data_IF_748285562103
#
_entry.id   IF_748285562103
#
_cell.length_a   1.000
_cell.length_b   1.000
_cell.length_c   1.000
_cell.angle_alpha   90.00
_cell.angle_beta   90.00
_cell.angle_gamma   90.00
#
_symmetry.space_group_name_H-M   'P 1'
#
loop_
_entity.id
_entity.type
_entity.pdbx_description
1 polymer ?
#
# COMPACT_ATOMS: atom_id res chain seq x y z
N UNK A 1 -6.93 -8.65 8.44
CA UNK A 1 -7.12 -8.31 9.77
C UNK A 1 -6.56 -8.59 10.75
N UNK A 2 -6.03 -10.27 10.82
CA UNK A 2 -5.41 -11.11 12.14
C UNK A 2 -4.00 -10.27 11.80
N UNK A 3 -3.28 -10.37 10.99
CA UNK A 3 -1.82 -9.57 10.63
C UNK A 3 -1.73 -8.40 11.34
N UNK A 4 -2.90 -7.35 11.26
CA UNK A 4 -2.36 -5.69 11.53
C UNK A 4 -2.38 -5.96 12.88
N UNK A 5 -3.69 -6.88 13.44
CA UNK A 5 -3.63 -6.95 14.91
C UNK A 5 -2.25 -7.37 15.54
N UNK A 6 -1.59 -8.38 15.05
CA UNK A 6 -0.60 -9.34 15.74
C UNK A 6 0.82 -7.95 15.68
N UNK A 7 0.91 -7.14 14.68
CA UNK A 7 1.18 -6.51 14.60
C UNK A 7 1.44 -5.64 15.63
N UNK A 8 -0.08 -4.88 15.74
CA UNK A 8 0.08 -3.81 16.96
C UNK A 8 0.00 -4.61 18.33
N UNK A 9 0.07 -5.78 18.43
CA UNK A 9 0.42 -6.36 19.78
C UNK A 9 1.81 -6.55 19.72
N UNK A 10 2.38 -6.92 18.76
CA UNK A 10 4.04 -7.09 18.79
C UNK A 10 4.61 -5.59 19.58
N UNK A 11 3.98 -4.59 18.42
CA UNK A 11 4.73 -3.17 19.08
C UNK A 11 4.43 -2.60 20.25
N UNK A 12 2.74 -2.94 21.17
CA UNK A 12 2.40 -2.09 22.06
C UNK A 12 2.99 -3.18 22.84
N UNK A 13 3.28 -4.70 23.25
CA UNK A 13 3.88 -5.47 24.35
C UNK A 13 5.57 -4.90 24.45
N UNK A 14 6.43 -4.58 23.33
CA UNK A 14 7.58 -4.52 23.28
C UNK A 14 7.62 -3.03 24.79
N UNK A 15 8.88 -3.26 24.74
CA UNK A 15 9.45 -2.24 26.48
C UNK A 15 8.96 -0.63 26.22
N UNK A 16 9.10 -0.13 24.67
CA UNK A 16 8.43 1.47 24.24
C UNK A 16 7.42 1.27 24.59
N UNK A 17 6.77 -0.16 24.26
CA UNK A 17 5.18 0.33 24.19
C UNK A 17 4.53 0.67 23.09
N UNK A 18 5.17 2.04 22.20
CA UNK A 18 4.54 2.40 20.88
C UNK A 18 5.81 2.92 20.05
N UNK A 19 5.29 3.04 18.56
CA UNK A 19 6.58 3.79 17.82
C UNK A 19 6.71 5.43 17.76
N UNK A 20 7.66 5.48 19.17
CA UNK A 20 7.33 7.33 18.63
C UNK A 20 7.67 8.04 17.80
N UNK A 21 7.71 9.28 18.64
CA UNK A 21 7.73 10.37 17.78
C UNK A 21 7.13 10.59 16.10
N UNK A 22 5.65 9.97 16.34
CA UNK A 22 5.06 9.89 14.92
C UNK A 22 4.10 11.25 14.70
N UNK A 23 4.62 12.09 13.46
CA UNK A 23 3.58 13.25 13.46
C UNK A 23 2.66 13.23 12.77
N UNK A 24 2.88 12.10 11.33
CA UNK A 24 1.32 12.10 10.73
C UNK A 24 1.71 10.50 9.81
N UNK A 25 0.21 9.88 9.65
CA UNK A 25 0.00 8.35 8.95
C UNK A 25 -0.12 9.03 7.53
N UNK A 26 0.79 9.36 6.46
CA UNK A 26 0.30 8.93 5.00
C UNK A 26 0.05 8.05 4.51
N UNK A 27 -1.15 8.74 3.81
CA UNK A 27 -1.92 6.94 3.28
C UNK A 27 -1.98 7.14 1.54
N UNK A 28 -1.93 5.84 1.18
CA UNK A 28 -3.16 5.95 -0.55
C UNK A 28 -4.72 6.12 0.02
N UNK A 29 -5.16 6.87 -0.61
CA UNK A 29 -6.78 7.28 -0.57
C UNK A 29 -7.49 5.72 -0.53
N UNK A 30 -6.79 4.82 -0.84
CA UNK A 30 -7.65 3.28 -1.08
C UNK A 30 -8.24 3.00 0.31
N UNK A 31 -9.28 2.42 0.48
CA UNK A 31 -9.88 1.77 1.38
C UNK A 31 -8.91 0.68 2.18
N UNK A 32 -7.98 -0.16 1.74
CA UNK A 32 -7.40 -0.96 2.51
C UNK A 32 -6.13 -0.40 2.89
N UNK A 33 -5.72 0.58 2.80
CA UNK A 33 -4.83 1.40 2.92
C UNK A 33 -5.33 2.30 4.12
N UNK A 34 -6.22 2.94 4.08
CA UNK A 34 -7.12 3.54 4.95
C UNK A 34 -7.34 3.04 6.62
N UNK A 35 -7.89 1.86 6.29
CA UNK A 35 -8.16 0.29 7.47
C UNK A 35 -6.88 0.21 7.67
N UNK A 36 -6.01 0.25 7.01
CA UNK A 36 -4.06 -0.21 7.44
C UNK A 36 -3.80 0.56 8.57
N UNK A 37 -4.16 1.81 8.33
CA UNK A 37 -3.91 3.77 8.96
C UNK A 37 -4.49 3.55 9.90
N UNK A 38 -5.77 3.07 10.42
CA UNK A 38 -6.78 3.36 11.34
C UNK A 38 -6.15 1.98 12.08
N UNK A 39 -6.62 1.01 11.57
CA UNK A 39 -5.98 -0.56 12.35
C UNK A 39 -4.42 0.21 13.56
N UNK A 40 -3.64 0.43 12.53
CA UNK A 40 -2.12 0.87 12.98
C UNK A 40 -1.94 1.92 14.07
N UNK A 41 -2.95 2.75 14.20
CA UNK A 41 -2.72 4.10 15.14
C UNK A 41 -2.49 3.60 16.93
N UNK A 42 -3.06 2.79 17.11
CA UNK A 42 -2.79 1.72 18.34
C UNK A 42 -1.29 1.93 18.87
N UNK A 43 -0.53 1.34 17.53
CA UNK A 43 0.65 0.89 17.85
C UNK A 43 1.79 2.48 17.37
N UNK A 44 1.33 3.52 17.29
CA UNK A 44 1.92 4.81 16.93
C UNK A 44 1.61 5.79 18.12
N UNK A 45 3.02 6.49 18.89
CA UNK A 45 2.94 7.51 19.52
C UNK A 45 2.72 8.78 18.81
N UNK A 46 1.45 9.16 18.62
CA UNK A 46 1.32 10.19 17.42
C UNK A 46 1.64 11.81 18.22
N UNK A 47 2.06 12.80 18.31
CA UNK A 47 2.90 13.82 18.26
C UNK A 47 1.23 14.70 18.17
N UNK A 48 0.66 15.63 18.80
CA UNK A 48 -0.48 16.52 18.94
C UNK A 48 -1.92 15.57 18.19
N UNK A 49 -2.07 14.34 18.17
CA UNK A 49 -3.43 13.57 18.08
C UNK A 49 -3.52 13.50 16.22
N UNK A 50 -2.29 13.23 15.71
CA UNK A 50 -1.64 13.99 14.28
C UNK A 50 -3.05 12.83 13.34
N UNK A 51 -3.30 13.63 12.12
CA UNK A 51 -4.41 12.63 10.87
C UNK A 51 -3.51 12.23 10.06
N UNK A 52 -4.47 11.25 9.67
CA UNK A 52 -3.98 10.84 8.30
C UNK A 52 -4.61 11.62 7.41
N UNK A 53 -3.40 11.71 6.71
CA UNK A 53 -3.42 12.27 5.19
C UNK A 53 -3.20 11.46 3.91
N UNK A 54 -4.43 11.46 2.98
CA UNK A 54 -4.20 10.78 1.85
C UNK A 54 -3.65 11.55 0.33
N UNK A 55 -2.99 11.14 -0.13
CA UNK A 55 -1.98 11.47 -1.41
C UNK A 55 -2.27 10.51 -2.65
N UNK A 56 -3.32 10.68 -3.61
CA UNK A 56 -3.62 9.79 -4.76
C UNK A 56 -2.26 9.51 -5.47
N UNK A 57 -0.84 10.80 -5.42
CA UNK A 57 0.12 9.93 -5.47
C UNK A 57 1.00 8.34 -4.97
N UNK A 58 0.16 8.15 -3.71
CA UNK A 58 0.05 6.82 -3.16
C UNK A 58 -0.41 6.02 -3.70
N UNK A 59 -1.29 5.79 -4.54
CA UNK A 59 -2.53 4.65 -5.28
C UNK A 59 -1.33 3.98 -5.95
N UNK A 60 -1.92 2.29 -5.55
CA UNK A 60 -1.55 0.95 -7.00
C UNK A 60 -1.61 1.21 -7.82
N UNK A 61 -0.78 0.94 -8.77
CA UNK A 61 -0.60 0.83 -9.80
C UNK A 61 -0.93 -0.23 -11.07
N UNK A 62 -1.61 -1.15 -10.58
CA UNK A 62 -2.42 -2.29 -11.20
C UNK A 62 -3.79 -2.09 -11.43
N UNK A 63 -4.36 -2.81 -12.04
CA UNK A 63 -5.60 -3.03 -12.89
C UNK A 63 -6.71 -3.62 -11.95
N UNK A 64 -6.44 -4.02 -10.55
CA UNK A 64 -7.29 -4.86 -10.07
C UNK A 64 -8.46 -3.99 -9.49
N UNK A 65 -10.09 -4.64 -9.97
CA UNK A 65 -10.92 -3.97 -9.26
C UNK A 65 -10.82 -3.33 -8.06
N UNK A 66 -9.97 -3.95 -6.92
CA UNK A 66 -9.63 -3.18 -5.44
C UNK A 66 -8.95 -2.64 -5.54
N UNK A 67 -8.14 -1.84 -6.60
CA UNK A 67 -7.15 -0.85 -6.74
C UNK A 67 -8.03 0.30 -6.91
N UNK A 68 -9.34 0.28 -7.19
CA UNK A 68 -9.84 1.72 -7.65
C UNK A 68 -10.71 2.31 -6.97
N UNK A 69 -11.10 3.54 -6.97
CA UNK A 69 -10.94 4.09 -5.61
C UNK A 69 -12.92 3.49 -5.26
N UNK A 70 -13.19 3.79 -3.99
CA UNK A 70 -14.38 3.10 -4.03
C UNK A 70 -15.38 4.00 -3.67
N UNK A 71 -16.66 3.15 -3.71
CA UNK A 71 -18.06 4.07 -3.95
C UNK A 71 -17.88 4.42 -2.64
N UNK A 72 -18.46 5.41 -2.14
CA UNK A 72 -18.75 6.09 -0.87
C UNK A 72 -20.29 6.65 -0.65
N UNK A 73 -20.53 6.65 0.54
CA UNK A 73 -21.89 6.40 1.00
C UNK A 73 -22.31 8.02 1.66
N UNK A 74 -23.74 7.82 1.61
CA UNK A 74 -24.11 9.28 2.66
C UNK A 74 -23.23 9.63 3.94
N UNK A 75 -23.03 8.79 4.58
CA UNK A 75 -22.12 9.19 5.63
C UNK A 75 -21.09 8.82 5.48
N UNK A 76 -20.52 8.84 4.44
CA UNK A 76 -18.57 8.90 4.21
C UNK A 76 -17.77 7.14 4.43
N UNK A 77 -19.02 6.32 4.75
CA UNK A 77 -17.73 4.79 4.46
C UNK A 77 -17.88 4.63 2.92
N UNK A 78 -16.48 3.52 2.94
CA UNK A 78 -16.34 3.23 1.46
C UNK A 78 -16.42 1.56 1.80
N UNK A 79 -17.28 1.44 0.54
CA UNK A 79 -17.00 -0.09 0.41
C UNK A 79 -16.06 -0.48 -0.05
N UNK A 80 -15.21 -1.90 0.62
CA UNK A 80 -14.07 -2.36 -0.21
C UNK A 80 -13.97 -3.84 -0.22
N UNK A 81 -13.73 -4.30 -1.56
CA UNK A 81 -13.58 -5.67 -1.65
C UNK A 81 -12.15 -6.02 -2.06
N UNK A 82 -11.68 -7.15 -1.50
CA UNK A 82 -10.74 -7.85 -1.73
C UNK A 82 -10.87 -9.25 -2.77
N UNK A 83 -9.68 -9.03 -4.06
CA UNK A 83 -10.48 -10.20 -4.95
C UNK A 83 -8.91 -10.99 -4.94
N UNK A 84 -8.92 -12.12 -5.19
CA UNK A 84 -7.78 -12.96 -5.68
C UNK A 84 -7.64 -12.65 -6.65
N UNK A 85 -5.51 -11.84 -6.80
CA UNK A 85 -4.93 -12.44 -8.58
C UNK A 85 -4.04 -13.77 -8.15
N UNK A 86 -3.94 -13.63 -9.20
CA UNK A 86 -2.57 -14.64 -10.13
C UNK A 86 -3.73 -16.16 -11.00
N UNK A 87 -2.63 -17.42 -10.52
CA UNK A 87 -3.17 -18.88 -11.28
C UNK A 87 -4.35 -19.19 -10.99
N UNK A 88 -4.89 -19.15 -9.54
CA UNK A 88 -5.38 -20.06 -8.69
C UNK A 88 -6.75 -19.20 -8.47
N UNK A 89 -7.75 -18.99 -9.26
CA UNK A 89 -8.62 -18.36 -9.21
C UNK A 89 -9.07 -16.88 -9.42
N UNK A 90 -7.99 -16.16 -10.17
CA UNK A 90 -7.94 -14.71 -10.77
C UNK A 90 -9.40 -13.87 -10.44
N UNK A 91 -10.18 -12.91 -9.93
CA UNK A 91 -10.84 -12.50 -10.05
C UNK A 91 -12.00 -12.53 -8.76
N UNK A 92 -12.03 -13.55 -7.87
CA UNK A 92 -12.69 -14.43 -6.82
C UNK A 92 -12.46 -13.26 -5.97
N UNK A 93 -14.04 -13.08 -5.68
CA UNK A 93 -14.32 -11.85 -4.66
C UNK A 93 -13.77 -12.84 -3.29
N UNK A 94 -12.76 -12.45 -2.49
CA UNK A 94 -12.03 -12.95 -1.08
C UNK A 94 -12.64 -12.35 0.07
N UNK A 95 -12.98 -10.98 0.01
CA UNK A 95 -13.87 -10.62 1.09
C UNK A 95 -14.05 -9.15 0.88
N UNK A 96 -15.22 -8.32 1.55
CA UNK A 96 -15.95 -7.23 1.36
C UNK A 96 -16.18 -7.01 2.72
N UNK A 97 -15.27 -5.35 2.97
CA UNK A 97 -15.20 -4.77 4.20
C UNK A 97 -15.97 -3.37 3.95
N UNK A 98 -16.82 -2.56 5.14
CA UNK A 98 -16.93 -1.13 4.92
C UNK A 98 -16.21 -0.44 5.97
N UNK A 99 -15.29 0.06 5.26
CA UNK A 99 -14.46 1.22 6.00
C UNK A 99 -14.73 2.62 6.23
N UNK A 100 -14.89 2.73 7.53
CA UNK A 100 -15.06 4.07 7.87
C UNK A 100 -14.38 5.21 7.43
N UNK A 101 -14.66 6.56 6.43
CA UNK A 101 -13.41 7.28 6.91
C UNK A 101 -13.32 8.62 7.47
N UNK A 102 -14.26 8.67 8.54
CA UNK A 102 -13.92 9.61 9.39
C UNK A 102 -12.50 9.71 10.31
N UNK A 103 -12.04 11.21 10.26
CA UNK A 103 -10.68 11.40 10.65
C UNK A 103 -9.34 11.44 9.54
N UNK A 104 -9.83 10.81 8.59
CA UNK A 104 -8.87 10.93 7.40
C UNK A 104 -9.25 12.10 6.04
N UNK A 105 -8.25 13.00 5.10
CA UNK A 105 -8.10 13.83 4.71
C UNK A 105 -7.36 13.41 3.66
N UNK A 106 -7.63 14.21 2.22
CA UNK A 106 -6.75 14.14 1.35
C UNK A 106 -5.69 15.29 1.88
N UNK A 107 -4.48 15.07 0.71
CA UNK A 107 -3.31 15.63 1.16
C UNK A 107 -3.27 17.37 1.25
N UNK A 108 -4.40 18.06 0.70
CA UNK A 108 -5.06 19.13 1.22
C UNK A 108 -5.75 19.79 1.90
N UNK A 109 -6.07 18.64 2.88
CA UNK A 109 -7.10 18.52 3.81
C UNK A 109 -8.26 18.97 3.78
N UNK A 110 -8.75 18.65 2.19
CA UNK A 110 -9.99 18.33 1.86
C UNK A 110 -10.90 17.29 2.39
N UNK A 111 -12.12 16.78 1.86
CA UNK A 111 -12.90 15.63 2.67
C UNK A 111 -12.16 14.52 1.61
N UNK A 112 -12.23 13.64 1.89
CA UNK A 112 -12.06 12.25 0.98
C UNK A 112 -13.42 11.89 0.34
N UNK A 113 -14.42 12.19 0.90
CA UNK A 113 -16.60 12.24 -0.52
C UNK A 113 -16.26 12.33 -2.08
N UNK A 114 -14.92 12.95 -2.35
CA UNK A 114 -15.03 13.61 -3.53
C UNK A 114 -14.46 12.54 -4.94
N UNK A 115 -14.27 11.32 -4.83
CA UNK A 115 -13.47 10.36 -5.45
C UNK A 115 -14.02 9.61 -6.08
N UNK A 116 -14.50 10.33 -7.31
CA UNK A 116 -15.26 9.19 -8.10
C UNK A 116 -15.06 9.61 -9.34
N UNK A 117 -14.06 8.82 -9.84
CA UNK A 117 -12.97 8.75 -10.96
C UNK A 117 -14.42 7.58 -12.32
N UNK A 118 -13.66 8.10 -13.50
CA UNK A 118 -13.50 7.00 -14.31
C UNK A 118 -12.98 5.76 -13.81
N UNK A 119 -12.97 4.54 -14.60
CA UNK A 119 -12.14 3.54 -14.38
C UNK A 119 -10.85 3.85 -15.01
N UNK A 120 -9.95 3.43 -14.31
CA UNK A 120 -8.55 4.02 -14.78
C UNK A 120 -8.13 3.41 -15.99
N UNK A 121 -7.13 3.98 -17.34
CA UNK A 121 -6.61 3.04 -17.88
C UNK A 121 -5.32 2.72 -17.56
N UNK A 122 -4.75 2.12 -18.51
CA UNK A 122 -3.20 1.28 -18.13
C UNK A 122 -2.39 2.10 -18.14
N UNK A 123 -1.74 2.99 -16.85
CA UNK A 123 -0.94 4.15 -16.73
C UNK A 123 0.22 3.91 -17.44
N UNK A 124 0.81 4.63 -18.40
CA UNK A 124 1.85 5.24 -18.91
C UNK A 124 3.27 5.27 -18.23
N UNK A 125 4.35 4.64 -18.71
CA UNK A 125 5.75 4.82 -17.47
C UNK A 125 5.50 6.40 -16.98
N UNK A 126 5.52 7.33 -18.30
CA UNK A 126 5.76 8.69 -17.76
C UNK A 126 4.87 9.45 -16.45
N UNK A 127 3.56 8.65 -16.50
CA UNK A 127 2.31 9.02 -15.38
C UNK A 127 2.76 8.86 -14.47
N UNK A 128 3.32 7.24 -13.71
CA UNK A 128 3.77 6.73 -12.91
C UNK A 128 4.86 7.58 -12.34
N UNK A 129 6.05 7.75 -12.87
CA UNK A 129 7.11 8.50 -12.50
C UNK A 129 6.31 9.61 -12.19
N UNK A 130 5.52 10.58 -13.03
CA UNK A 130 5.07 11.63 -12.38
C UNK A 130 4.45 11.70 -10.93
N UNK A 131 3.41 10.84 -11.20
CA UNK A 131 2.74 10.79 -10.10
C UNK A 131 3.36 10.51 -8.29
N UNK A 132 4.93 9.69 -8.82
CA UNK A 132 5.39 9.26 -7.46
C UNK A 132 6.48 10.28 -7.20
N UNK A 133 6.89 10.98 -8.30
CA UNK A 133 7.39 12.27 -8.12
C UNK A 133 6.81 13.48 -6.95
N UNK A 134 5.18 13.76 -7.53
CA UNK A 134 4.40 14.16 -6.77
C UNK A 134 3.94 13.92 -5.42
N UNK A 135 4.53 12.54 -5.04
CA UNK A 135 3.59 11.94 -3.88
C UNK A 135 5.01 12.38 -2.94
N UNK A 136 6.60 11.51 -3.45
CA UNK A 136 8.02 11.98 -3.05
C UNK A 136 8.06 13.80 -2.11
N UNK A 137 7.83 14.59 -2.90
CA UNK A 137 7.93 15.71 -2.91
C UNK A 137 6.41 16.38 -2.01
N UNK A 138 5.88 15.57 -1.55
CA UNK A 138 4.46 15.95 -0.93
C UNK A 138 4.92 15.45 0.64
N UNK A 139 5.38 13.99 0.54
CA UNK A 139 6.23 13.52 1.94
C UNK A 139 7.65 14.23 2.49
N UNK A 140 8.36 15.04 1.70
CA UNK A 140 9.23 15.56 1.87
C UNK A 140 8.85 16.53 2.86
N UNK A 141 7.53 17.83 2.48
CA UNK A 141 7.06 18.48 2.74
C UNK A 141 6.75 17.53 4.42
N UNK A 142 6.30 17.28 4.57
CA UNK A 142 5.12 16.55 5.92
C UNK A 142 6.40 16.17 6.72
N UNK A 143 7.69 15.70 6.15
CA UNK A 143 8.43 15.02 6.66
C UNK A 143 9.45 16.62 7.54
N UNK A 144 9.92 17.42 6.42
CA UNK A 144 10.48 18.91 7.05
C UNK A 144 9.36 19.53 8.35
N UNK A 145 8.06 19.69 7.96
CA UNK A 145 7.12 19.81 8.61
C UNK A 145 7.49 19.55 10.38
N UNK A 146 7.28 17.88 10.03
CA UNK A 146 7.34 17.03 11.22
C UNK A 146 8.76 17.21 12.30
N UNK A 147 9.98 17.24 11.20
CA UNK A 147 11.21 17.43 11.92
C UNK A 147 11.33 18.85 12.31
N UNK A 148 10.66 20.05 12.02
CA UNK A 148 11.03 21.39 12.34
C UNK A 148 10.09 21.43 13.61
N UNK A 149 9.00 20.97 13.77
CA UNK A 149 7.95 20.79 15.04
C UNK A 149 8.88 20.14 15.94
N UNK A 150 9.48 18.98 15.87
CA UNK A 150 10.11 17.85 16.19
C UNK A 150 11.55 18.56 16.96
N UNK A 151 11.89 19.40 16.56
CA UNK A 151 13.04 20.48 16.87
C UNK A 151 13.05 21.77 17.73
N UNK A 152 11.55 22.12 17.73
CA UNK A 152 10.61 23.32 18.39
C UNK A 152 10.38 23.21 19.68
N UNK A 153 10.24 21.88 19.79
CA UNK A 153 9.59 20.98 21.00
C UNK A 153 10.59 20.12 21.72
N UNK A 154 12.02 20.33 21.39
CA UNK A 154 13.12 19.62 22.18
C UNK A 154 12.95 18.12 22.44
N UNK A 155 12.16 17.18 21.49
CA UNK A 155 11.69 15.65 21.84
C UNK A 155 13.13 15.15 20.95
N UNK A 156 13.59 14.32 22.31
CA UNK A 156 14.24 13.12 22.25
C UNK A 156 14.20 12.31 21.20
N UNK A 157 15.34 11.67 19.97
CA UNK A 157 14.69 10.70 19.33
C UNK A 157 14.66 11.56 17.83
N UNK A 158 14.53 10.66 16.57
CA UNK A 158 14.34 10.93 15.31
C UNK A 158 12.43 11.27 15.44
N UNK A 159 11.88 12.66 14.41
CA UNK A 159 10.91 12.93 13.72
C UNK A 159 10.68 12.01 13.16
N UNK A 160 8.95 11.25 12.93
CA UNK A 160 8.97 10.18 12.00
C UNK A 160 7.50 10.87 11.66
N UNK A 161 7.38 9.73 10.27
CA UNK A 161 6.39 9.61 9.65
C UNK A 161 6.11 8.38 8.81
N UNK A 162 4.64 7.76 9.35
CA UNK A 162 4.20 6.42 8.49
C UNK A 162 3.43 6.41 7.13
N UNK A 163 4.43 5.79 6.48
CA UNK A 163 3.75 5.53 5.05
C UNK A 163 3.06 4.36 4.73
N UNK A 164 2.01 4.16 4.41
CA UNK A 164 1.26 3.48 4.00
C UNK A 164 0.96 3.44 2.27
N UNK A 165 0.90 2.44 1.61
CA UNK A 165 1.05 2.63 0.30
C UNK A 165 1.39 0.62 -0.29
N UNK A 166 0.93 0.69 -1.47
CA UNK A 166 1.09 -0.63 -2.21
C UNK A 166 2.45 -1.52 -2.47
N UNK A 167 2.39 -2.52 -2.81
CA UNK A 167 3.46 -2.90 -3.15
C UNK A 167 3.96 -2.96 -4.83
N UNK A 168 3.05 -2.78 -5.30
CA UNK A 168 3.23 -1.90 -6.91
C UNK A 168 4.00 -0.38 -7.05
N UNK A 169 3.41 -0.01 -6.20
CA UNK A 169 3.83 1.54 -6.05
C UNK A 169 4.93 1.85 -5.38
N UNK A 170 5.33 0.88 -3.60
CA UNK A 170 6.50 1.07 -2.88
C UNK A 170 7.84 0.85 -3.76
N UNK A 171 7.30 0.11 -4.90
CA UNK A 171 9.25 0.00 -5.47
C UNK A 171 9.86 1.28 -6.24
N UNK A 172 8.03 2.26 -6.49
CA UNK A 172 8.68 3.08 -7.52
C UNK A 172 8.55 3.95 -6.69
N UNK A 173 8.43 4.15 -5.53
CA UNK A 173 8.59 5.45 -4.02
C UNK A 173 9.91 5.49 -3.96
N UNK A 174 10.61 4.28 -3.80
CA UNK A 174 11.82 3.79 -3.13
C UNK A 174 13.33 3.71 -3.78
N UNK A 175 12.67 3.61 -5.06
CA UNK A 175 13.58 3.30 -6.21
C UNK A 175 14.48 1.66 -6.28
N UNK A 176 14.04 0.92 -4.87
CA UNK A 176 14.58 -0.31 -4.62
C UNK A 176 13.30 -1.19 -5.10
N UNK A 177 13.66 -1.97 -6.40
CA UNK A 177 12.47 -2.95 -6.81
C UNK A 177 12.33 -3.80 -6.17
N UNK A 178 11.15 -3.87 -4.93
CA UNK A 178 10.86 -5.16 -4.32
C UNK A 178 10.32 -6.26 -5.37
N UNK A 179 11.26 -6.65 -6.44
CA UNK A 179 10.75 -7.78 -7.40
C UNK A 179 11.23 -9.08 -6.47
N UNK A 180 9.87 -10.43 -6.38
CA UNK A 180 10.30 -11.57 -6.51
C UNK A 180 10.35 -12.00 -7.78
N UNK A 181 11.41 -12.91 -7.82
CA UNK A 181 12.39 -13.66 -8.54
C UNK A 181 12.86 -14.97 -7.90
N UNK A 182 12.08 -15.96 -9.22
CA UNK A 182 12.38 -17.29 -8.42
C UNK A 182 13.08 -18.09 -9.54
N UNK A 183 13.67 -19.26 -9.38
CA UNK A 183 14.72 -19.97 -10.08
C UNK A 183 13.74 -20.65 -11.36
N UNK A 184 13.64 -20.36 -12.70
CA UNK A 184 12.92 -20.71 -13.60
C UNK A 184 13.36 -22.31 -13.79
N UNK A 185 12.22 -22.98 -14.25
CA UNK A 185 11.95 -24.43 -14.12
C UNK A 185 12.94 -24.79 -14.57
N UNK A 186 13.44 -24.49 -15.64
CA UNK A 186 14.52 -24.76 -16.61
C UNK A 186 15.83 -24.91 -16.57
N UNK A 187 16.21 -24.31 -15.13
CA UNK A 187 17.54 -23.42 -14.43
C UNK A 187 18.24 -22.70 -15.40
N UNK A 188 17.69 -22.12 -16.33
CA UNK A 188 18.43 -20.59 -16.87
C UNK A 188 18.71 -19.59 -16.58
N UNK A 189 17.57 -19.13 -15.43
CA UNK A 189 18.48 -18.17 -14.57
C UNK A 189 17.18 -17.86 -13.51
N UNK A 190 17.15 -16.73 -13.30
CA UNK A 190 15.82 -15.81 -12.22
C UNK A 190 14.68 -16.05 -13.62
N UNK A 191 13.56 -15.73 -12.84
CA UNK A 191 12.01 -15.66 -13.65
C UNK A 191 11.71 -14.61 -12.95
N UNK A 192 11.34 -13.68 -13.25
CA UNK A 192 10.04 -12.57 -12.47
C UNK A 192 9.22 -13.65 -12.17
N UNK A 193 8.81 -13.52 -10.38
CA UNK A 193 7.42 -14.31 -9.82
C UNK A 193 6.52 -13.55 -9.18
N UNK A 194 6.54 -11.92 -9.71
CA UNK A 194 5.78 -11.12 -9.43
C UNK A 194 6.48 -9.79 -8.67
N UNK A 195 5.61 -8.63 -8.49
CA UNK A 195 5.70 -6.96 -8.02
C UNK A 195 6.03 -7.00 -6.44
N UNK A 196 5.54 -8.13 -5.14
CA UNK A 196 5.46 -8.26 -3.82
C UNK A 196 6.72 -8.98 -3.31
N UNK A 197 8.09 -8.92 -3.55
CA UNK A 197 8.84 -9.52 -2.63
C UNK A 197 8.23 -9.32 -1.41
N UNK A 198 7.76 -8.03 -1.17
CA UNK A 198 7.32 -7.43 0.22
C UNK A 198 6.08 -8.32 0.70
N UNK A 199 5.97 -8.82 1.79
CA UNK A 199 4.34 -9.57 2.31
C UNK A 199 3.96 -8.14 3.08
N UNK A 200 2.10 -8.52 3.05
CA UNK A 200 1.55 -7.89 3.45
C UNK A 200 1.54 -7.37 4.93
N UNK A 201 1.91 -5.91 5.05
CA UNK A 201 2.63 -5.33 6.45
C UNK A 201 4.14 -5.62 6.56
N UNK A 202 4.89 -5.72 5.60
CA UNK A 202 6.14 -5.47 5.54
C UNK A 202 6.49 -4.23 6.16
N UNK A 203 7.32 -3.55 6.46
CA UNK A 203 8.12 -2.15 7.18
C UNK A 203 9.54 -1.99 6.77
N UNK A 204 10.07 -1.07 5.62
CA UNK A 204 10.60 -0.61 5.47
C UNK A 204 11.45 0.42 5.80
N UNK A 205 12.29 0.92 6.75
CA UNK A 205 12.95 2.10 7.50
C UNK A 205 13.34 2.99 6.33
N UNK A 206 12.94 4.26 5.53
CA UNK A 206 13.66 5.03 5.11
C UNK A 206 14.18 6.37 5.54
N UNK A 207 14.80 7.01 4.36
CA UNK A 207 15.24 8.26 4.91
C UNK A 207 15.31 9.20 3.74
N UNK A 208 14.99 10.47 3.91
CA UNK A 208 14.74 11.85 2.50
C UNK A 208 16.57 11.99 1.95
N UNK A 209 16.50 11.45 0.93
CA UNK A 209 18.35 12.18 0.61
C UNK A 209 17.56 12.90 -0.71
N UNK A 210 17.41 14.35 -0.77
CA UNK A 210 16.99 15.01 -1.36
C UNK A 210 15.66 14.53 -1.72
N UNK A 211 15.11 14.36 -2.83
CA UNK A 211 14.04 13.93 -2.95
C UNK A 211 13.43 12.79 -3.23
N UNK A 212 14.37 12.00 -2.67
CA UNK A 212 14.79 10.43 -3.01
C UNK A 212 14.44 9.81 -1.68
N UNK A 213 13.13 8.46 -1.88
CA UNK A 213 13.18 7.89 -0.55
C UNK A 213 14.12 7.00 -0.32
N UNK A 214 15.11 7.01 0.28
CA UNK A 214 16.43 5.64 0.44
C UNK A 214 16.19 4.91 1.42
N UNK A 215 15.92 3.80 1.57
CA UNK A 215 16.15 2.62 2.33
C UNK A 215 17.57 2.57 3.52
N UNK A 216 17.36 3.04 4.98
CA UNK A 216 18.47 2.56 5.65
C UNK A 216 18.92 1.07 5.26
N UNK A 217 20.43 1.56 5.70
CA UNK A 217 20.77 -0.34 5.92
C UNK A 217 20.55 -0.98 7.05
N UNK A 218 20.50 -2.32 7.44
CA UNK A 218 20.28 -3.17 8.15
C UNK A 218 20.08 -2.87 9.63
N UNK A 219 19.34 -3.04 10.23
CA UNK A 219 19.45 -2.03 12.23
C UNK A 219 18.68 -3.05 12.97
N UNK A 220 19.64 -3.30 13.79
CA UNK A 220 18.71 -4.57 14.80
C UNK A 220 17.95 -3.42 15.54
N UNK A 221 17.95 -2.57 16.18
CA UNK A 221 16.98 -1.81 16.82
C UNK A 221 15.16 -2.01 16.03
N UNK A 222 14.90 -1.75 14.61
CA UNK A 222 14.39 -2.14 13.60
C UNK A 222 14.03 -3.48 14.21
N UNK A 223 14.84 -4.24 13.65
CA UNK A 223 14.21 -5.64 13.67
C UNK A 223 13.85 -6.06 15.33
N UNK A 224 14.37 -5.30 16.51
CA UNK A 224 13.70 -5.20 17.41
C UNK A 224 11.93 -4.74 17.70
N UNK A 225 11.87 -3.80 17.04
CA UNK A 225 11.14 -2.98 17.06
C UNK A 225 9.68 -3.79 16.67
N UNK A 226 10.00 -4.41 15.26
CA UNK A 226 9.22 -4.69 14.14
C UNK A 226 9.01 -5.77 13.69
N UNK A 227 10.13 -6.43 14.39
CA UNK A 227 10.06 -8.14 14.31
C UNK A 227 10.08 -8.71 12.83
N UNK A 228 9.18 -9.81 12.74
CA UNK A 228 9.17 -10.04 11.39
C UNK A 228 8.95 -9.44 10.33
N UNK A 229 8.27 -8.31 10.61
CA UNK A 229 7.65 -7.52 9.83
C UNK A 229 9.10 -6.87 9.31
N UNK A 230 9.59 -6.67 9.91
CA UNK A 230 11.02 -5.60 9.32
C UNK A 230 12.07 -6.44 8.42
N UNK A 231 11.72 -5.47 6.93
CA UNK A 231 12.60 -5.55 6.22
C UNK A 231 13.84 -5.10 5.08
N UNK A 232 14.52 -5.30 4.99
CA UNK A 232 15.68 -4.57 4.30
C UNK A 232 16.00 -4.88 3.13
N UNK A 233 16.38 -4.69 1.73
CA UNK A 233 16.54 -5.22 0.64
C UNK A 233 18.06 -5.19 0.56
N UNK A 234 18.88 -4.72 1.52
CA UNK A 234 20.58 -5.19 1.27
C UNK A 234 20.62 -6.48 2.11
N UNK A 235 20.05 -6.76 2.97
CA UNK A 235 19.91 -8.20 3.48
C UNK A 235 19.48 -9.63 2.48
N UNK A 236 18.33 -8.86 1.56
CA UNK A 236 17.85 -10.27 0.63
C UNK A 236 18.90 -10.05 -0.76
N UNK A 237 19.32 -8.99 -0.99
CA UNK A 237 20.51 -9.19 -2.31
C UNK A 237 21.77 -9.77 -1.77
N UNK A 238 21.91 -10.47 -0.45
CA UNK A 238 23.25 -11.47 0.00
C UNK A 238 23.32 -12.70 -0.45
N UNK A 239 22.09 -12.63 -1.02
CA UNK A 239 21.96 -14.93 -1.14
C UNK A 239 22.33 -14.84 -2.85
N UNK A 240 22.21 -14.05 -3.96
CA UNK A 240 22.22 -14.72 -5.22
C UNK A 240 22.53 -12.93 -6.19
N UNK A 241 23.00 -13.51 -7.44
CA UNK A 241 23.15 -11.79 -8.45
C UNK A 241 21.64 -12.08 -8.81
N UNK A 242 21.37 -10.70 -8.19
CA UNK A 242 19.93 -10.05 -8.90
C UNK A 242 19.85 -9.82 -10.81
N UNK A 243 18.82 -9.41 -11.16
CA UNK A 243 18.67 -9.29 -12.16
C UNK A 243 19.10 -7.54 -12.47
N UNK A 244 19.30 -7.07 -13.94
CA UNK A 244 19.63 -5.83 -13.87
C UNK A 244 18.66 -4.81 -13.49
N UNK A 245 18.71 -3.61 -13.21
CA UNK A 245 17.50 -2.42 -12.35
C UNK A 245 16.65 -2.78 -13.79
N UNK A 246 16.91 -2.03 -15.12
CA UNK A 246 16.46 -2.42 -16.05
C UNK A 246 15.68 -3.15 -16.55
N UNK A 247 16.11 -4.34 -16.10
CA UNK A 247 15.41 -5.73 -16.52
C UNK A 247 14.01 -6.26 -15.34
N UNK A 248 14.17 -5.49 -14.05
CA UNK A 248 13.39 -5.71 -13.44
C UNK A 248 12.51 -4.56 -13.63
N UNK A 249 12.52 -3.37 -13.80
CA UNK A 249 11.60 -2.22 -14.24
C UNK A 249 10.73 -2.36 -15.15
N UNK A 250 11.70 -3.47 -16.47
CA UNK A 250 10.49 -3.57 -17.78
C UNK A 250 9.50 -4.77 -17.32
N UNK A 251 10.35 -5.63 -16.39
CA UNK A 251 9.28 -6.52 -15.97
C UNK A 251 8.34 -6.44 -15.08
N UNK A 252 8.70 -5.36 -14.31
CA UNK A 252 7.09 -4.88 -13.55
C UNK A 252 6.36 -3.82 -14.42
N UNK A 253 6.78 -3.09 -15.35
CA UNK A 253 5.62 -2.25 -16.40
C UNK A 253 5.06 -3.24 -17.18
N UNK A 254 5.70 -4.28 -17.80
CA UNK A 254 4.85 -5.58 -18.32
C UNK A 254 3.74 -6.36 -16.98
N UNK A 255 4.03 -6.45 -15.97
CA UNK A 255 3.07 -7.08 -15.04
C UNK A 255 2.01 -6.14 -14.93
N UNK A 256 2.39 -4.84 -15.18
CA UNK A 256 1.68 -3.72 -14.82
C UNK A 256 0.12 -3.72 -15.95
N UNK A 257 0.94 -3.66 -17.15
CA UNK A 257 -0.04 -3.59 -18.19
C UNK A 257 -0.78 -5.14 -18.58
N UNK A 258 -0.44 -6.86 -18.23
CA UNK A 258 -1.23 -7.69 -17.64
C UNK A 258 -1.80 -7.57 -17.28
N UNK A 259 -2.00 -7.00 -15.46
CA UNK A 259 -3.21 -6.80 -14.92
C UNK A 259 -4.15 -5.97 -14.85
N UNK A 260 -3.56 -4.85 -16.42
CA UNK A 260 -4.61 -4.28 -16.97
C UNK A 260 -5.68 -4.81 -17.81
N UNK A 261 -4.80 -5.78 -18.70
CA UNK A 261 -5.58 -6.42 -19.85
C UNK A 261 -6.57 -7.90 -18.81
N UNK A 262 -5.88 -8.20 -17.84
CA UNK A 262 -6.96 -9.49 -16.78
C UNK A 262 -7.91 -8.64 -16.60
N UNK A 263 -8.17 -7.16 -16.35
CA UNK A 263 -9.35 -6.96 -15.54
C UNK A 263 -10.12 -6.40 -16.48
N UNK A 264 -9.43 -6.36 -17.88
CA UNK A 264 -11.01 -5.97 -18.90
C UNK A 264 -11.31 -7.02 -19.84
N UNK A 265 -10.67 -7.82 -19.11
CA UNK A 265 -11.67 -9.12 -19.85
C UNK A 265 -11.99 -9.91 -18.15
N UNK A 266 -12.65 -9.09 -17.20
CA UNK A 266 -13.50 -9.66 -16.22
C UNK A 266 -14.60 -9.82 -16.65
N UNK A 267 -16.00 -10.28 -16.39
CA UNK A 267 -16.79 -9.59 -16.23
C UNK A 267 -17.83 -8.82 -16.27
N UNK A 268 -18.28 -8.09 -17.16
CA UNK A 268 -18.56 -6.56 -16.40
C UNK A 268 -19.84 -6.66 -15.74
N UNK A 269 -20.39 -7.43 -15.62
CA UNK A 269 -21.39 -7.65 -14.34
C UNK A 269 -20.52 -7.76 -12.94
N UNK A 270 -19.69 -8.40 -13.15
CA UNK A 270 -18.55 -8.50 -12.20
C UNK A 270 -18.15 -6.80 -11.83
N UNK A 271 -17.72 -6.46 -12.49
CA UNK A 271 -16.77 -5.55 -12.53
C UNK A 271 -17.86 -4.32 -11.88
N UNK A 272 -19.12 -4.13 -12.54
CA UNK A 272 -19.87 -2.62 -12.53
C UNK A 272 -20.54 -3.21 -11.14
N UNK A 273 -20.89 -4.60 -10.37
CA UNK A 273 -21.66 -4.58 -9.11
C UNK A 273 -20.51 -4.51 -8.05
N UNK A 274 -18.90 -4.48 -8.44
CA UNK A 274 -18.01 -3.53 -7.35
C UNK A 274 -18.32 -2.35 -7.64
N UNK A 275 -18.28 -1.82 -8.47
CA UNK A 275 -18.61 -0.62 -8.55
C UNK A 275 -20.10 0.41 -7.81
N UNK A 276 -20.91 -0.76 -7.48
CA UNK A 276 -21.81 -0.20 -7.15
C UNK A 276 -21.91 -0.70 -5.46
N UNK A 277 -22.80 0.59 -5.12
CA UNK A 277 -23.22 0.68 -3.75
C UNK A 277 -24.00 -0.85 -3.27
N UNK A 278 -24.86 -1.24 -4.39
CA UNK A 278 -26.61 -2.04 -3.99
C UNK A 278 -25.71 -3.52 -4.60
N UNK A 279 -25.11 -3.49 -5.11
CA UNK A 279 -24.39 -4.88 -6.12
C UNK A 279 -23.98 -5.95 -5.92
N UNK A 280 -23.24 -6.34 -5.00
CA UNK A 280 -22.43 -7.58 -4.56
C UNK A 280 -22.96 -8.31 -2.66
N UNK A 281 -23.77 -7.44 -2.64
CA UNK A 281 -24.75 -8.41 -1.83
C UNK A 281 -25.96 -9.06 -2.51
N UNK A 282 -26.35 -8.64 -3.48
CA UNK A 282 -27.30 -9.31 -4.57
C UNK A 282 -26.51 -10.39 -5.32
N UNK A 283 -25.39 -10.25 -5.43
CA UNK A 283 -24.49 -11.06 -6.25
C UNK A 283 -24.40 -12.09 -5.38
N UNK A 284 -23.79 -11.97 -4.44
CA UNK A 284 -23.25 -13.25 -3.39
C UNK A 284 -24.67 -13.86 -3.36
N UNK A 285 -25.71 -13.24 -3.05
CA UNK A 285 -27.17 -14.49 -3.20
C UNK A 285 -28.04 -15.19 -3.98
N UNK A 286 -27.34 -14.82 -5.06
CA UNK A 286 -27.88 -14.85 -6.60
C UNK A 286 -26.73 -16.54 -6.92
N UNK A 287 -25.26 -16.55 -6.45
CA UNK A 287 -24.37 -17.35 -6.77
C UNK A 287 -24.91 -18.42 -5.35
N UNK A 288 -24.98 -17.95 -4.06
CA UNK A 288 -25.76 -18.51 -3.25
C UNK A 288 -26.75 -19.77 -3.89
N UNK A 289 -27.60 -18.98 -4.43
CA UNK A 289 -29.07 -19.14 -4.66
C UNK A 289 -28.96 -20.58 -5.97
N UNK A 290 -28.01 -20.57 -6.66
CA UNK A 290 -27.62 -21.44 -7.89
C UNK A 290 -27.18 -23.23 -7.52
N UNK A 291 -27.02 -23.53 -5.93
CA UNK A 291 -26.85 -24.84 -6.03
C UNK A 291 -27.98 -25.53 -4.63
N UNK A 292 -28.82 -25.86 -6.01
CA UNK A 292 -30.09 -27.05 -5.36
C UNK A 292 -30.85 -27.32 -6.56
N UNK A 293 -30.21 -27.76 -7.98
CA UNK A 293 -30.55 -28.23 -9.08
C UNK A 293 -29.66 -29.12 -9.25
#
# INVERSE_FOLDING_TARGET
>A
MGQVRDFVQLVTKAPDGRIPNVYHVACSPLSRAIQTAQLLKPALDMVDGGGILCHPGLTEVTGWPQDYEPCTDDKGNRRYILIAGGNTDPGKIIKEELVDTIGCALFDGSSLSQLSGPIPKTPSKESIEKRVQDARQWLQKLAAQALKKHQEAQLPGPARIVVITHGGLQQFLTENRYCNYITSPDQSGLKFAGTSAQRNLDVNVCRFDEHRLVELPYDEEFSRLFGKHYRCMEREKMTREWPKYEIQEADHLAFIRDSFEETENLDKEVVDSIFSWVGVDNFLTSIAGTRDE
#
